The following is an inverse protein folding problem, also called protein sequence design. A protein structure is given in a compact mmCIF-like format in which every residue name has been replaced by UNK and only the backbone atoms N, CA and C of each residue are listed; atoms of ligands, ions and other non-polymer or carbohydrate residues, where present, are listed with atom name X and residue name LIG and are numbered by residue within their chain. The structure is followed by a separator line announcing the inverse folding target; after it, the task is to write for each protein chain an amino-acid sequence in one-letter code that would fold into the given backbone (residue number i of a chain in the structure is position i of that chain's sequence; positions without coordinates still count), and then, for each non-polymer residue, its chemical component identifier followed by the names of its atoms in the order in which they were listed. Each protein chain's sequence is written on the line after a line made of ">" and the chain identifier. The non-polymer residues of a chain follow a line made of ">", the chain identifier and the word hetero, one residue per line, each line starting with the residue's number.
data_IF_903315787918
#
_entry.id   IF_903315787918
#
_cell.length_a   1.000
_cell.length_b   1.000
_cell.length_c   1.000
_cell.angle_alpha   90.00
_cell.angle_beta   90.00
_cell.angle_gamma   90.00
#
_symmetry.space_group_name_H-M   'P 1'
#
loop_
_entity.id
_entity.type
_entity.pdbx_description
1 polymer ?
#
# COMPACT_ATOMS: atom_id res chain seq x y z
N UNK A 1 -0.52 -12.55 3.75
CA UNK A 1 -0.92 -11.37 5.32
C UNK A 1 0.38 -10.90 4.51
N UNK A 2 0.48 -9.52 4.18
CA UNK A 2 1.54 -8.53 4.17
C UNK A 2 1.96 -8.52 5.55
N UNK A 3 3.34 -9.11 5.82
CA UNK A 3 4.35 -9.17 6.89
C UNK A 3 4.36 -8.00 7.02
N UNK A 4 4.20 -7.38 8.52
CA UNK A 4 4.80 -5.84 9.18
C UNK A 4 4.58 -4.83 8.09
N UNK A 5 3.34 -4.28 7.88
CA UNK A 5 3.65 -2.64 7.65
C UNK A 5 4.10 -1.88 9.09
N UNK A 6 5.10 -1.11 9.00
CA UNK A 6 4.54 -0.26 9.88
C UNK A 6 4.48 1.61 9.59
N UNK A 7 3.90 2.16 10.05
CA UNK A 7 3.63 3.43 10.08
C UNK A 7 4.64 4.38 9.96
N UNK A 8 4.60 5.42 8.51
CA UNK A 8 5.59 5.91 7.94
C UNK A 8 5.23 7.38 8.99
N UNK A 9 6.94 7.77 9.87
CA UNK A 9 6.45 8.86 10.19
C UNK A 9 7.68 9.71 9.82
N UNK A 10 7.82 11.22 9.87
CA UNK A 10 8.55 12.03 9.77
C UNK A 10 10.18 11.88 11.07
N UNK A 11 10.92 12.02 10.63
CA UNK A 11 12.10 11.89 11.36
C UNK A 11 13.35 13.00 11.23
N UNK A 12 13.65 12.77 12.54
CA UNK A 12 14.64 14.12 12.54
C UNK A 12 14.03 15.43 12.67
N UNK A 13 15.10 16.96 12.79
CA UNK A 13 14.62 18.17 12.70
C UNK A 13 14.52 18.53 11.23
N UNK A 14 13.49 18.98 10.58
CA UNK A 14 13.13 19.77 9.22
C UNK A 14 14.18 20.87 8.86
N UNK A 15 15.07 20.59 7.78
CA UNK A 15 15.77 21.43 7.15
C UNK A 15 15.87 22.78 6.59
N UNK A 16 15.72 23.61 7.02
CA UNK A 16 15.45 25.00 6.42
C UNK A 16 16.46 25.60 4.95
N UNK A 17 15.84 25.77 3.98
CA UNK A 17 16.82 26.09 3.27
C UNK A 17 15.93 27.33 1.89
N UNK A 18 17.02 28.16 1.24
CA UNK A 18 16.26 28.84 0.61
C UNK A 18 16.14 28.44 -1.05
N UNK A 19 15.35 29.27 -1.81
CA UNK A 19 14.53 28.58 -2.73
C UNK A 19 16.08 29.11 -3.72
N UNK A 20 15.86 28.54 -5.18
CA UNK A 20 17.25 29.10 -5.50
C UNK A 20 16.96 30.10 -6.83
N UNK A 21 15.84 30.41 -6.61
CA UNK A 21 15.19 31.76 -7.31
C UNK A 21 14.89 33.15 -6.55
N UNK A 22 15.23 34.16 -6.55
CA UNK A 22 15.39 35.27 -5.61
C UNK A 22 14.02 35.98 -5.55
N UNK A 23 13.32 35.53 -6.68
CA UNK A 23 11.61 36.17 -6.31
C UNK A 23 10.47 35.41 -6.12
N UNK A 24 11.59 33.85 -5.53
CA UNK A 24 10.18 33.29 -4.56
C UNK A 24 10.84 33.43 -3.03
N UNK A 25 9.43 34.06 -2.27
CA UNK A 25 9.65 34.32 -0.95
C UNK A 25 9.75 32.96 -0.46
N UNK A 26 9.95 31.86 -1.08
CA UNK A 26 9.53 30.99 -0.28
C UNK A 26 10.35 30.16 0.20
N UNK A 27 10.38 29.23 1.66
CA UNK A 27 11.38 28.70 2.00
C UNK A 27 11.19 26.96 1.83
N UNK A 28 11.85 26.00 1.73
CA UNK A 28 12.09 24.58 1.40
C UNK A 28 12.11 24.28 2.71
N UNK A 29 11.22 23.45 3.56
CA UNK A 29 11.33 22.68 4.40
C UNK A 29 11.82 21.59 4.32
N UNK A 30 13.46 20.78 4.15
CA UNK A 30 13.90 19.31 3.77
C UNK A 30 13.14 18.33 5.25
N UNK A 31 12.89 17.27 4.69
CA UNK A 31 12.01 16.85 5.48
C UNK A 31 12.62 14.90 5.11
N UNK A 32 13.09 14.29 6.41
CA UNK A 32 12.82 12.66 6.37
C UNK A 32 12.00 11.70 6.98
N UNK A 33 11.54 10.96 6.03
CA UNK A 33 10.50 9.86 6.15
C UNK A 33 10.94 8.65 6.83
N UNK A 34 10.69 7.58 7.75
CA UNK A 34 11.05 6.04 8.00
C UNK A 34 9.99 5.52 8.56
N UNK A 35 9.83 4.38 8.14
CA UNK A 35 10.62 3.35 7.73
C UNK A 35 10.59 3.70 6.39
N UNK A 36 11.37 3.21 5.35
CA UNK A 36 10.95 3.70 3.61
C UNK A 36 9.55 3.03 3.31
N UNK A 37 8.92 4.03 2.36
CA UNK A 37 7.51 3.80 2.38
C UNK A 37 7.68 2.93 1.49
N UNK A 38 6.34 1.87 1.04
CA UNK A 38 6.30 1.00 -0.15
C UNK A 38 5.72 2.03 -1.12
N UNK A 39 5.68 1.58 -2.67
CA UNK A 39 5.65 2.09 -3.48
C UNK A 39 4.35 2.89 -3.66
N UNK A 40 3.19 2.03 -3.15
CA UNK A 40 1.75 2.50 -3.43
C UNK A 40 1.29 3.81 -2.09
N UNK A 41 2.21 3.87 -1.39
CA UNK A 41 2.05 4.89 -0.49
C UNK A 41 2.82 6.01 -1.21
N UNK A 42 3.80 5.80 -1.42
CA UNK A 42 4.25 7.40 -2.05
C UNK A 42 3.13 7.69 -3.11
N UNK A 43 2.92 6.94 -3.48
CA UNK A 43 1.65 6.89 -4.73
C UNK A 43 0.69 7.75 -3.71
N UNK A 44 0.03 7.34 -3.01
CA UNK A 44 -0.98 8.46 -1.84
C UNK A 44 -0.18 9.78 -1.62
N UNK A 45 0.81 10.02 -1.28
CA UNK A 45 1.29 10.69 -1.07
C UNK A 45 1.40 11.78 -1.97
N UNK A 46 1.78 11.60 -3.25
CA UNK A 46 2.06 12.60 -3.93
C UNK A 46 0.60 12.85 -4.86
N UNK A 47 -0.40 12.41 -4.14
CA UNK A 47 -1.88 13.20 -4.88
C UNK A 47 -1.90 14.30 -3.97
N UNK A 48 -1.23 14.85 -2.69
CA UNK A 48 -1.71 15.84 -1.89
C UNK A 48 -0.35 16.47 -1.82
N UNK A 49 1.30 16.20 -2.16
CA UNK A 49 2.11 16.46 -2.13
C UNK A 49 2.80 17.13 -3.66
N UNK A 50 2.87 18.07 -4.24
CA UNK A 50 3.31 18.42 -5.42
C UNK A 50 2.80 19.77 -6.01
N UNK A 51 3.31 20.47 -6.96
CA UNK A 51 2.75 21.47 -7.65
C UNK A 51 1.28 21.66 -8.10
N UNK A 52 1.38 22.73 -6.84
CA UNK A 52 -0.56 23.14 -7.24
C UNK A 52 -1.51 22.29 -6.29
N UNK A 53 -0.96 20.96 -5.56
CA UNK A 53 -1.48 20.34 -4.46
C UNK A 53 -1.41 21.09 -2.89
N UNK A 54 -2.34 20.13 -2.40
CA UNK A 54 -2.84 20.65 -0.74
C UNK A 54 -1.61 21.21 -0.52
N UNK A 55 -0.20 20.50 -0.31
CA UNK A 55 0.77 21.14 -0.04
C UNK A 55 2.26 21.29 -1.20
N UNK A 56 2.46 22.44 -1.64
CA UNK A 56 3.76 22.55 -2.63
C UNK A 56 5.02 21.94 -2.21
N UNK A 57 5.60 21.18 -2.82
CA UNK A 57 6.81 19.63 -2.89
C UNK A 57 6.92 19.32 -3.51
N UNK A 58 8.20 18.24 -3.21
CA UNK A 58 8.53 17.03 -3.69
C UNK A 58 9.16 16.44 -3.29
N UNK A 59 9.10 14.48 -3.25
CA UNK A 59 9.21 14.07 -1.96
C UNK A 59 10.64 13.15 -2.83
N UNK A 60 11.69 12.80 -3.37
CA UNK A 60 12.93 12.49 -3.47
C UNK A 60 12.71 11.10 -3.42
N UNK A 61 12.11 10.13 -4.37
CA UNK A 61 12.11 9.25 -4.65
C UNK A 61 12.90 8.25 -5.07
N UNK A 62 14.20 8.52 -5.69
CA UNK A 62 15.70 8.71 -6.08
C UNK A 62 16.70 8.51 -4.65
N UNK A 63 16.55 8.60 -4.00
CA UNK A 63 17.38 8.41 -2.87
C UNK A 63 17.70 7.07 -2.61
N UNK A 64 19.38 7.09 -2.25
CA UNK A 64 20.20 6.06 -2.27
C UNK A 64 19.32 4.60 -1.31
N UNK A 65 19.58 3.86 -1.49
CA UNK A 65 19.08 2.58 -0.57
C UNK A 65 19.37 2.78 0.68
N UNK A 66 18.37 3.07 1.63
CA UNK A 66 18.52 2.98 2.59
C UNK A 66 17.03 2.71 3.26
N UNK A 67 16.83 2.78 4.77
CA UNK A 67 15.78 2.69 5.45
C UNK A 67 15.16 4.10 5.49
N UNK A 68 15.68 5.37 5.06
CA UNK A 68 14.86 6.66 5.48
C UNK A 68 14.53 7.37 4.01
N UNK A 69 13.72 7.87 3.71
CA UNK A 69 13.28 8.88 2.25
C UNK A 69 13.43 10.75 2.69
N UNK A 70 14.24 11.26 1.64
CA UNK A 70 14.21 12.66 2.03
C UNK A 70 12.95 13.05 1.06
N UNK A 71 12.75 14.47 1.29
CA UNK A 71 11.89 14.83 0.24
C UNK A 71 12.06 16.87 0.97
N UNK A 72 11.17 17.66 0.27
CA UNK A 72 11.32 18.98 0.34
C UNK A 72 9.57 19.49 0.28
N UNK A 73 9.42 20.45 1.38
CA UNK A 73 8.12 20.86 1.24
C UNK A 73 7.87 22.35 0.72
N UNK A 74 7.77 23.65 0.36
CA UNK A 74 8.09 24.72 0.15
C UNK A 74 6.96 25.87 0.76
N UNK A 75 7.13 26.95 1.45
CA UNK A 75 6.02 27.66 2.79
C UNK A 75 6.86 28.82 2.36
N UNK A 76 5.97 29.57 2.79
CA UNK A 76 6.38 31.17 2.99
C UNK A 76 6.96 30.99 4.20
N UNK A 77 7.95 32.25 5.07
CA UNK A 77 8.64 32.04 6.00
C UNK A 77 7.77 32.01 7.48
N UNK A 78 6.44 33.21 6.85
CA UNK A 78 5.28 33.15 7.96
C UNK A 78 4.81 31.85 8.00
N UNK A 79 4.66 31.08 7.12
CA UNK A 79 3.70 29.42 7.11
C UNK A 79 4.37 28.18 7.21
N UNK A 80 5.58 28.41 7.81
CA UNK A 80 6.42 27.09 8.23
C UNK A 80 5.99 26.48 9.06
N UNK A 81 4.92 26.74 10.21
CA UNK A 81 4.43 25.97 10.99
C UNK A 81 3.60 25.03 10.69
N UNK A 82 2.66 26.41 9.85
CA UNK A 82 1.38 25.58 9.23
C UNK A 82 1.80 24.48 8.09
N UNK A 83 2.98 24.62 7.10
CA UNK A 83 3.37 23.77 6.26
C UNK A 83 3.77 22.43 6.84
N UNK A 84 4.40 22.40 7.77
CA UNK A 84 4.93 21.02 8.96
C UNK A 84 3.74 20.50 9.60
N UNK A 85 2.33 21.11 10.01
CA UNK A 85 1.51 20.74 10.44
C UNK A 85 0.75 19.70 9.66
N UNK A 86 0.62 20.56 8.24
CA UNK A 86 -0.08 19.96 7.23
C UNK A 86 0.77 18.86 6.71
N UNK A 87 2.07 18.96 6.40
CA UNK A 87 3.04 17.29 5.96
C UNK A 87 2.39 16.40 7.23
N UNK A 88 2.30 16.96 8.29
CA UNK A 88 2.35 15.38 9.47
C UNK A 88 0.54 15.19 9.23
N UNK A 89 0.06 15.84 8.67
CA UNK A 89 -1.51 15.73 8.99
C UNK A 89 -1.81 15.05 7.33
N UNK A 90 -1.14 14.69 6.13
CA UNK A 90 -0.85 14.18 5.09
C UNK A 90 -0.36 12.71 5.33
N UNK A 91 1.01 12.86 6.15
CA UNK A 91 1.32 11.53 6.34
C UNK A 91 0.74 10.11 7.10
N UNK A 92 0.09 11.45 7.75
CA UNK A 92 -1.12 10.49 9.02
C UNK A 92 -2.34 10.07 7.95
N UNK A 93 -2.97 10.84 7.31
CA UNK A 93 -4.15 10.37 6.52
C UNK A 93 -3.46 9.07 5.01
N UNK A 94 -1.92 9.49 4.45
CA UNK A 94 -1.66 8.59 3.37
C UNK A 94 -1.69 7.15 4.34
N UNK A 95 -0.85 6.95 5.88
CA UNK A 95 -0.70 5.58 6.63
C UNK A 95 -2.63 4.97 6.52
N UNK A 96 -3.00 6.24 6.58
CA UNK A 96 -4.39 5.25 6.77
C UNK A 96 -5.08 5.25 5.50
N UNK A 97 -5.24 5.68 4.66
CA UNK A 97 -5.36 5.42 2.96
C UNK A 97 -4.61 3.79 2.92
N UNK A 98 -3.72 3.51 3.34
CA UNK A 98 -2.59 2.77 2.87
C UNK A 98 -3.30 1.27 3.52
N UNK A 99 -3.14 1.31 4.79
CA UNK A 99 -3.75 0.36 5.79
C UNK A 99 -5.31 0.02 5.38
N UNK A 100 -6.00 0.88 5.12
CA UNK A 100 -7.37 0.61 4.52
C UNK A 100 -7.24 -0.40 3.44
N UNK A 101 -6.26 -0.17 2.57
CA UNK A 101 -5.85 -0.88 1.00
C UNK A 101 -5.32 -2.08 1.49
N UNK A 102 -4.55 -2.44 2.59
CA UNK A 102 -4.25 -3.40 2.48
C UNK A 102 -5.05 -4.52 3.26
N UNK A 103 -6.05 -3.64 3.63
CA UNK A 103 -7.07 -4.84 4.51
C UNK A 103 -8.04 -5.16 3.52
N UNK A 104 -8.46 -4.69 2.67
CA UNK A 104 -9.58 -4.42 1.44
C UNK A 104 -8.37 -5.61 0.84
N UNK A 105 -7.30 -6.06 -0.08
CA UNK A 105 -6.33 -6.45 -0.60
C UNK A 105 -6.76 -8.03 -0.04
N UNK A 106 -6.37 -8.11 1.45
CA UNK A 106 -6.60 -9.49 2.38
C UNK A 106 -7.57 -9.88 2.36
N UNK A 107 -8.71 -9.37 2.23
CA UNK A 107 -10.24 -9.95 2.30
C UNK A 107 -10.33 -10.14 0.83
N UNK A 108 -10.18 -9.79 -0.18
CA UNK A 108 -9.78 -10.18 -1.21
C UNK A 108 -9.14 -11.47 -1.40
N UNK A 109 -8.36 -11.66 -0.71
CA UNK A 109 -7.43 -12.63 -0.87
C UNK A 109 -7.96 -13.91 -0.47
N UNK A 110 -8.85 -13.56 0.60
CA UNK A 110 -9.41 -14.63 1.75
C UNK A 110 -10.33 -14.95 0.93
N UNK A 111 -11.53 -14.56 0.59
CA UNK A 111 -12.43 -14.73 -0.16
C UNK A 111 -12.38 -15.52 -1.23
N UNK A 112 -11.18 -15.24 -2.43
CA UNK A 112 -10.85 -15.82 -3.33
C UNK A 112 -10.16 -17.25 -3.15
N UNK A 113 -9.25 -17.54 -1.81
CA UNK A 113 -9.28 -18.78 -1.08
C UNK A 113 -10.24 -19.92 -1.14
N UNK A 114 -11.47 -18.98 -0.35
CA UNK A 114 -12.96 -19.68 0.05
C UNK A 114 -13.54 -20.09 -0.96
N UNK A 115 -13.21 -19.67 -2.22
CA UNK A 115 -14.26 -19.65 -3.55
C UNK A 115 -13.23 -21.27 -4.13
N UNK A 116 -11.92 -20.84 -4.15
CA UNK A 116 -11.44 -21.95 -4.66
C UNK A 116 -11.76 -23.18 -4.11
N UNK A 117 -11.44 -23.34 -2.36
CA UNK A 117 -11.86 -24.22 -1.89
C UNK A 117 -13.85 -24.89 -1.87
N UNK A 118 -14.28 -24.12 -1.79
CA UNK A 118 -15.49 -24.41 -2.63
C UNK A 118 -15.70 -25.07 -3.95
N UNK A 119 -14.80 -24.46 -4.98
CA UNK A 119 -15.15 -25.42 -5.71
C UNK A 119 -14.26 -26.47 -6.33
N UNK A 120 -13.45 -27.07 -4.94
CA UNK A 120 -12.34 -28.24 -4.94
C UNK A 120 -13.48 -29.07 -4.68
N UNK A 121 -14.02 -28.61 -3.67
CA UNK A 121 -14.97 -29.62 -2.76
C UNK A 121 -16.29 -29.85 -3.26
N UNK A 122 -16.67 -29.07 -4.45
CA UNK A 122 -17.61 -30.03 -5.56
C UNK A 122 -17.03 -30.71 -5.98
N UNK A 123 -15.80 -30.63 -6.64
CA UNK A 123 -15.45 -31.39 -7.69
C UNK A 123 -15.20 -32.86 -7.20
N UNK A 124 -15.01 -32.62 -6.04
CA UNK A 124 -14.52 -34.21 -5.43
C UNK A 124 -16.21 -34.51 -5.12
N UNK A 125 -17.26 -33.87 -4.58
CA UNK A 125 -18.37 -34.43 -4.15
C UNK A 125 -19.11 -35.31 -6.05
N UNK A 126 -19.18 -34.43 -7.10
CA UNK A 126 -19.26 -34.49 -8.21
C UNK A 126 -18.13 -35.83 -8.42
N UNK A 127 -17.09 -36.52 -8.30
CA UNK A 127 -16.25 -37.37 -8.86
C UNK A 127 -16.53 -38.68 -7.69
N UNK A 128 -17.06 -37.69 -6.53
CA UNK A 128 -17.68 -39.43 -6.12
C UNK A 128 -18.79 -39.34 -6.12
N UNK A 129 -19.85 -39.17 -6.53
CA UNK A 129 -20.99 -39.60 -7.33
C UNK A 129 -20.81 -40.28 -8.45
N UNK A 130 -20.04 -39.26 -9.57
CA UNK A 130 -19.33 -40.26 -10.83
C UNK A 130 -19.04 -41.81 -10.62
N UNK A 131 -18.47 -42.05 -9.47
CA UNK A 131 -17.56 -43.14 -8.70
C UNK A 131 -18.36 -44.16 -8.04
N UNK A 132 -19.71 -44.02 -7.17
CA UNK A 132 -20.51 -44.67 -6.89
C UNK A 132 -21.46 -44.84 -7.76
N UNK A 133 -22.20 -44.04 -9.03
CA UNK A 133 -22.43 -44.62 -10.41
C UNK A 133 -21.89 -45.64 -11.10
N UNK A 134 -20.67 -45.75 -11.49
CA UNK A 134 -19.33 -46.59 -11.73
C UNK A 134 -19.66 -48.10 -11.33
N UNK A 135 -19.44 -47.81 -9.98
CA UNK A 135 -20.01 -49.01 -8.87
C UNK A 135 -21.19 -49.95 -9.09
N UNK A 136 -22.27 -49.15 -9.42
CA UNK A 136 -23.16 -49.71 -9.72
C UNK A 136 -23.26 -50.31 -11.08
N UNK A 137 -22.51 -49.93 -12.12
CA UNK A 137 -22.56 -50.30 -13.58
C UNK A 137 -21.52 -51.58 -13.76
N UNK A 138 -20.78 -51.64 -12.20
CA UNK A 138 -19.51 -53.03 -12.27
C UNK A 138 -19.72 -54.17 -11.83
N UNK A 139 -20.81 -54.84 -12.39
CA UNK A 139 -21.24 -55.60 -12.30
C UNK A 139 -19.95 -56.92 -13.19
N UNK A 140 -19.64 -57.58 -12.90
CA UNK A 140 -18.69 -58.75 -12.94
C UNK A 140 -19.85 -59.59 -14.55
N UNK A 141 -19.55 -59.48 -15.37
CA UNK A 141 -20.22 -60.67 -16.66
C UNK A 141 -19.04 -61.65 -16.80
N UNK A 142 -18.96 -62.68 -15.86
CA UNK A 142 -18.98 -64.26 -16.19
C UNK A 142 -18.61 -64.61 -15.03
N UNK A 143 -19.92 -65.70 -14.52
CA UNK A 143 -20.34 -67.05 -13.75
C UNK A 143 -19.76 -68.13 -15.27
N UNK A 144 -18.58 -68.80 -14.92
CA UNK A 144 -18.28 -70.11 -15.98
C UNK A 144 -19.15 -71.13 -15.54
N UNK A 145 -20.45 -71.63 -15.90
CA UNK A 145 -21.03 -72.63 -15.28
C UNK A 145 -20.65 -73.84 -16.68
#
# INVERSE_FOLDING_TARGET
>A
MAKNWVRVRRVGTPKLSKTSTPSEKNINIGFEVAPKPPGKWFALFHEKVGPGRDISGQIDTSGPSGANYSGYVSSSKDGIGDTIAKLDEIIADTNNRYEASQETAAARETANQERAEAQRQKRIEEQNELDALAEKFAKPLYQPD
#
